data_IF_571902559036
#
_entry.id   IF_571902559036
#
_cell.length_a   1.000
_cell.length_b   1.000
_cell.length_c   1.000
_cell.angle_alpha   90.00
_cell.angle_beta   90.00
_cell.angle_gamma   90.00
#
_symmetry.space_group_name_H-M   'P 1'
#
loop_
_entity.id
_entity.type
_entity.pdbx_description
1 polymer ?
#
# COMPACT_ATOMS: atom_id res chain seq x y z
N UNK A 1 -10.53 15.09 -1.58
CA UNK A 1 -11.60 13.63 -2.31
C UNK A 1 -11.12 12.92 -3.28
N UNK A 2 -10.82 11.54 -2.64
CA UNK A 2 -9.81 10.42 -3.12
C UNK A 2 -10.45 9.43 -4.06
N UNK A 3 -10.32 9.20 -5.23
CA UNK A 3 -10.50 7.85 -5.77
C UNK A 3 -10.18 6.62 -5.09
N UNK A 4 -11.67 6.35 -4.82
CA UNK A 4 -11.55 4.70 -4.09
C UNK A 4 -11.35 3.78 -4.94
N UNK A 5 -11.82 3.73 -6.09
CA UNK A 5 -11.55 2.64 -7.27
C UNK A 5 -10.22 2.64 -7.68
N UNK A 6 -9.51 1.60 -7.83
CA UNK A 6 -7.96 1.63 -8.40
C UNK A 6 -7.28 3.12 -9.12
N UNK A 7 -6.88 3.68 -7.00
CA UNK A 7 -6.36 5.19 -7.26
C UNK A 7 -4.70 4.84 -8.05
N UNK A 8 -4.17 6.19 -8.66
CA UNK A 8 -3.13 5.73 -9.44
C UNK A 8 -1.97 5.44 -8.42
N UNK A 9 -0.79 5.39 -8.81
CA UNK A 9 0.28 4.87 -7.84
C UNK A 9 1.26 5.99 -7.68
N UNK A 10 0.87 7.04 -8.01
CA UNK A 10 1.53 8.24 -7.72
C UNK A 10 2.25 8.68 -6.30
N UNK A 11 1.02 8.34 -5.90
CA UNK A 11 1.42 8.10 -4.07
C UNK A 11 2.09 7.99 -3.15
N UNK A 12 2.65 6.16 -3.61
CA UNK A 12 3.61 5.50 -3.61
C UNK A 12 4.76 5.89 -4.23
N UNK A 13 4.98 6.09 -5.41
CA UNK A 13 6.36 6.95 -6.27
C UNK A 13 6.71 7.85 -5.41
N UNK A 14 6.15 8.70 -5.40
CA UNK A 14 6.72 9.96 -4.62
C UNK A 14 7.53 9.90 -3.20
N UNK A 15 6.59 8.68 -2.18
CA UNK A 15 7.46 8.09 -1.05
C UNK A 15 8.41 7.34 -1.62
N UNK A 16 8.66 6.70 -2.66
CA UNK A 16 10.13 6.44 -2.89
C UNK A 16 10.48 6.87 -3.01
N UNK A 17 10.82 8.25 -3.70
CA UNK A 17 11.36 9.04 -4.06
C UNK A 17 12.33 9.68 -2.60
N UNK A 18 11.33 9.62 -2.33
CA UNK A 18 11.79 10.22 -0.67
C UNK A 18 13.00 9.49 -0.10
N UNK A 19 13.52 8.60 -0.10
CA UNK A 19 14.05 7.78 0.15
C UNK A 19 14.66 7.00 1.47
N UNK A 20 13.23 7.32 2.40
CA UNK A 20 13.01 7.01 3.61
C UNK A 20 11.91 5.90 3.78
N UNK A 21 11.44 4.95 3.17
CA UNK A 21 10.94 4.25 2.83
C UNK A 21 11.77 2.67 3.28
N UNK A 22 10.58 2.83 4.46
CA UNK A 22 11.23 1.21 4.82
C UNK A 22 10.57 0.02 3.93
N UNK A 23 10.64 -1.18 3.53
CA UNK A 23 10.40 -2.08 3.05
C UNK A 23 9.19 -2.64 4.05
N UNK A 24 8.25 -3.03 3.51
CA UNK A 24 6.74 -3.29 3.86
C UNK A 24 6.12 -4.32 3.31
N UNK A 25 6.73 -5.13 2.14
CA UNK A 25 6.26 -6.26 1.44
C UNK A 25 5.61 -7.29 2.45
N UNK A 26 6.31 -7.25 4.01
CA UNK A 26 5.57 -8.77 4.36
C UNK A 26 3.84 -8.29 4.40
N UNK A 27 3.67 -6.78 5.07
CA UNK A 27 2.43 -6.61 5.17
C UNK A 27 1.69 -6.74 3.37
N UNK A 28 2.07 -6.76 2.85
CA UNK A 28 1.61 -7.49 1.47
C UNK A 28 1.53 -9.00 1.48
N UNK A 29 2.34 -9.63 1.95
CA UNK A 29 2.15 -11.13 2.35
C UNK A 29 0.96 -11.63 2.85
N UNK A 30 1.35 -10.49 4.65
CA UNK A 30 0.08 -11.10 4.91
C UNK A 30 -1.58 -10.67 4.82
N UNK A 31 -1.34 -9.37 4.03
CA UNK A 31 -2.77 -8.97 3.60
C UNK A 31 -3.29 -10.31 2.48
N UNK A 32 -2.49 -10.54 1.43
CA UNK A 32 -2.59 -12.13 0.31
C UNK A 32 -3.34 -12.91 1.37
N UNK A 33 -2.80 -13.23 2.14
CA UNK A 33 -2.92 -14.76 3.03
C UNK A 33 -4.29 -14.20 3.31
N UNK A 34 -4.52 -13.60 4.40
CA UNK A 34 -5.81 -13.40 4.52
C UNK A 34 -7.15 -12.83 3.69
N UNK A 35 -6.96 -12.62 2.13
CA UNK A 35 -7.59 -11.88 1.60
C UNK A 35 -8.61 -13.50 1.14
N UNK A 36 -9.67 -12.75 1.06
CA UNK A 36 -10.84 -14.03 0.72
C UNK A 36 -11.01 -15.07 2.06
N UNK A 37 -10.54 -14.87 3.24
CA UNK A 37 -11.02 -15.63 4.40
C UNK A 37 -12.27 -14.64 5.31
N UNK A 38 -12.58 -15.35 6.58
CA UNK A 38 -13.23 -14.78 7.27
C UNK A 38 -12.66 -13.95 8.34
N UNK A 39 -11.27 -14.10 7.97
CA UNK A 39 -10.27 -12.49 8.82
C UNK A 39 -10.11 -11.43 7.66
N UNK A 40 -10.70 -11.37 6.42
CA UNK A 40 -9.68 -10.09 5.86
C UNK A 40 -10.20 -9.03 6.34
N UNK A 41 -10.78 -8.44 7.10
CA UNK A 41 -10.82 -7.31 7.75
C UNK A 41 -9.39 -6.66 8.46
N UNK A 42 -8.74 -6.16 8.41
CA UNK A 42 -7.23 -5.28 8.75
C UNK A 42 -7.61 -4.05 9.73
N UNK A 43 -7.39 -3.65 11.05
CA UNK A 43 -7.55 -2.62 11.61
C UNK A 43 -6.29 -2.25 11.45
N UNK A 44 -5.72 -1.20 11.21
CA UNK A 44 -4.40 -0.41 11.59
C UNK A 44 -4.93 0.64 12.53
N UNK A 45 -4.46 0.30 13.28
CA UNK A 45 -4.64 1.41 14.84
C UNK A 45 -3.05 1.72 15.33
N UNK A 46 -2.65 2.83 14.96
CA UNK A 46 -1.76 3.03 15.40
C UNK A 46 -1.74 5.28 15.54
N UNK A 47 -0.58 5.84 16.54
CA UNK A 47 -1.17 7.13 16.84
C UNK A 47 -0.65 8.03 15.24
N UNK A 48 -1.05 9.02 15.35
CA UNK A 48 -0.32 9.86 14.36
C UNK A 48 0.97 10.02 13.61
N UNK A 49 1.50 9.75 12.42
CA UNK A 49 2.57 9.91 11.96
C UNK A 49 3.13 8.94 12.13
N UNK A 50 2.59 7.61 12.51
CA UNK A 50 3.29 6.33 12.29
C UNK A 50 2.82 5.73 10.89
N UNK A 51 3.03 6.75 9.99
CA UNK A 51 3.48 5.84 9.06
C UNK A 51 2.25 4.77 8.20
N UNK A 52 0.92 5.01 8.49
CA UNK A 52 -0.36 4.66 8.19
C UNK A 52 -0.35 5.00 6.57
N UNK A 53 -0.65 6.23 6.27
CA UNK A 53 -1.11 6.50 5.22
C UNK A 53 0.26 6.27 4.09
N UNK A 54 1.34 5.92 4.94
CA UNK A 54 2.76 5.31 4.07
C UNK A 54 2.33 3.73 3.23
N UNK A 55 2.08 2.78 4.47
CA UNK A 55 1.25 1.51 4.19
C UNK A 55 -0.18 1.26 3.18
N UNK A 56 -1.01 2.44 3.60
CA UNK A 56 -1.85 2.75 2.46
C UNK A 56 -1.54 2.67 1.17
N UNK A 57 -0.64 3.60 0.75
CA UNK A 57 -0.53 3.55 -0.63
C UNK A 57 0.44 3.15 -1.13
N UNK A 58 1.48 2.27 -0.49
CA UNK A 58 1.62 0.71 -0.79
C UNK A 58 1.02 -0.14 -1.53
N UNK A 59 0.06 -0.53 -0.56
CA UNK A 59 -1.01 -1.13 -0.85
C UNK A 59 -2.60 -0.60 -2.11
N UNK A 60 -2.44 0.50 -2.20
CA UNK A 60 -3.24 1.09 -3.20
C UNK A 60 -2.52 0.68 -4.44
N UNK A 61 -1.09 1.07 -4.35
CA UNK A 61 -0.18 1.03 -5.69
C UNK A 61 0.11 -0.44 -5.65
N UNK A 62 -0.27 -1.93 -5.05
CA UNK A 62 0.24 -3.10 -5.28
C UNK A 62 -1.39 -3.58 -5.81
N UNK A 63 -2.13 -3.40 -5.97
CA UNK A 63 -3.68 -3.79 -5.48
C UNK A 63 -4.14 -2.85 -6.93
N UNK A 64 -4.11 -1.80 -6.66
CA UNK A 64 -4.78 -0.91 -7.97
C UNK A 64 -4.57 -1.90 -9.79
N UNK A 65 -5.41 -1.70 -10.30
CA UNK A 65 -5.76 -2.22 -11.46
C UNK A 65 -5.84 -0.76 -12.79
N UNK A 66 -5.96 0.46 -11.77
CA UNK A 66 -5.76 2.07 -12.19
C UNK A 66 -4.52 2.57 -12.95
N UNK A 67 -3.50 1.60 -12.65
CA UNK A 67 -1.87 2.42 -12.68
C UNK A 67 -1.04 0.77 -13.13
N UNK A 68 0.32 1.27 -13.64
CA UNK A 68 1.79 0.03 -13.93
C UNK A 68 2.59 0.13 -12.88
N UNK A 69 1.84 -0.01 -11.53
CA UNK A 69 3.05 0.31 -10.49
C UNK A 69 4.30 -0.90 -10.67
N UNK A 70 3.93 -1.74 -11.49
CA UNK A 70 5.07 -2.84 -11.05
C UNK A 70 6.57 -2.20 -11.00
N UNK A 71 7.02 -1.52 -11.74
CA UNK A 71 8.30 -0.74 -11.36
C UNK A 71 8.75 0.01 -9.85
N UNK A 72 7.46 -0.09 -9.37
CA UNK A 72 7.78 0.63 -8.17
C UNK A 72 7.75 -0.47 -7.29
N UNK A 73 7.71 -1.94 -7.61
CA UNK A 73 7.98 -3.06 -6.57
C UNK A 73 9.37 -4.21 -7.33
N UNK A 74 9.81 -3.42 -8.30
CA UNK A 74 10.73 -4.30 -8.96
C UNK A 74 12.28 -3.66 -8.44
N UNK A 75 12.92 -4.20 -7.48
CA UNK A 75 14.26 -4.08 -7.19
C UNK A 75 14.86 -5.40 -7.59
#
# INVERSE_FOLDING_TARGET
MGFYLNPPADGFESLLKTGLYVDKTELIAYTNQVLGSDRKLLCVSRPRRFGKTSAARMLEAYYSKGADSRACFKK
#
